data_IF_190236801526
#
_entry.id   IF_190236801526
#
_cell.length_a   1.000
_cell.length_b   1.000
_cell.length_c   1.000
_cell.angle_alpha   90.00
_cell.angle_beta   90.00
_cell.angle_gamma   90.00
#
_symmetry.space_group_name_H-M   'P 1'
#
loop_
_entity.id
_entity.type
_entity.pdbx_description
1 polymer ?
#
# COMPACT_ATOMS: atom_id res chain seq x y z
N UNK A 1 17.58 33.37 3.63
CA UNK A 1 18.11 32.03 3.32
C UNK A 1 17.10 30.99 2.92
N UNK A 2 16.89 30.69 1.62
CA UNK A 2 16.00 29.61 0.93
C UNK A 2 16.46 28.23 1.93
N UNK A 3 15.53 27.90 2.25
CA UNK A 3 15.21 26.50 3.39
C UNK A 3 14.99 25.65 2.16
N UNK A 4 15.89 24.79 1.51
CA UNK A 4 15.52 23.47 0.72
C UNK A 4 14.84 22.69 1.84
N UNK A 5 13.47 22.62 1.56
CA UNK A 5 12.49 21.54 1.64
C UNK A 5 13.34 20.17 1.00
N UNK A 6 14.69 20.42 1.18
CA UNK A 6 14.71 18.38 0.72
C UNK A 6 14.43 17.37 1.78
N UNK A 7 13.50 16.40 1.06
CA UNK A 7 13.73 15.00 1.45
C UNK A 7 12.84 15.01 2.95
N UNK A 8 11.91 14.71 2.58
CA UNK A 8 10.61 13.74 3.48
C UNK A 8 9.43 13.70 3.15
N UNK A 9 8.75 13.65 1.84
CA UNK A 9 7.38 13.02 1.88
C UNK A 9 7.07 11.83 2.06
N UNK A 10 8.10 10.87 2.90
CA UNK A 10 8.10 10.35 3.27
C UNK A 10 8.21 9.57 4.21
N UNK A 11 7.32 8.64 5.41
CA UNK A 11 7.55 8.44 6.97
C UNK A 11 8.70 7.01 6.96
N UNK A 12 8.98 7.11 8.45
CA UNK A 12 9.65 6.08 8.67
C UNK A 12 9.21 4.70 8.32
N UNK A 13 8.15 4.22 8.43
CA UNK A 13 7.45 2.85 8.70
C UNK A 13 7.74 1.96 7.39
N UNK A 14 8.47 0.86 7.79
CA UNK A 14 8.71 -0.15 6.71
C UNK A 14 7.70 -1.03 6.33
N UNK A 15 6.65 -1.05 7.64
CA UNK A 15 5.37 -2.03 7.43
C UNK A 15 4.45 -1.34 8.32
N UNK A 16 2.89 -1.56 7.70
CA UNK A 16 1.67 -0.59 8.62
C UNK A 16 1.07 -1.81 8.86
N UNK A 17 0.38 -2.19 10.13
CA UNK A 17 -0.94 -2.93 9.48
C UNK A 17 -1.88 -2.58 10.36
N UNK A 18 -2.89 -2.79 9.60
CA UNK A 18 -4.34 -2.23 10.02
C UNK A 18 -4.85 -3.23 10.30
N UNK A 19 -5.87 -3.29 11.16
CA UNK A 19 -6.66 -4.33 12.35
C UNK A 19 -7.80 -4.33 11.71
N UNK A 20 -8.96 -4.04 10.71
CA UNK A 20 -10.40 -4.03 10.36
C UNK A 20 -11.35 -5.08 11.21
N UNK A 21 -10.78 -6.23 11.21
CA UNK A 21 -11.94 -7.40 11.54
C UNK A 21 -13.41 -7.01 12.13
N UNK A 22 -13.00 -6.04 12.99
CA UNK A 22 -13.80 -5.74 13.73
C UNK A 22 -14.82 -4.53 13.79
N UNK A 23 -14.02 -3.28 12.75
CA UNK A 23 -14.45 -1.98 12.33
C UNK A 23 -15.87 -1.92 11.65
N UNK A 24 -16.74 -1.50 11.66
CA UNK A 24 -17.89 -1.00 10.62
C UNK A 24 -17.24 0.15 9.61
N UNK A 25 -17.56 -0.24 8.62
CA UNK A 25 -17.81 0.87 7.46
C UNK A 25 -16.64 1.06 6.58
N UNK A 26 -16.41 1.07 5.24
CA UNK A 26 -15.29 1.37 4.43
C UNK A 26 -14.84 2.76 4.51
N UNK A 27 -13.46 2.33 4.60
CA UNK A 27 -12.19 3.49 4.92
C UNK A 27 -12.34 3.58 3.42
N UNK A 28 -12.91 5.00 2.89
CA UNK A 28 -12.15 5.61 1.58
C UNK A 28 -10.51 5.69 1.51
N UNK A 29 -10.76 5.89 -0.29
CA UNK A 29 -8.96 6.82 -0.58
C UNK A 29 -8.28 7.55 0.54
N UNK A 30 -8.56 8.89 0.81
CA UNK A 30 -8.02 9.50 1.67
C UNK A 30 -7.15 9.02 2.85
N UNK A 31 -8.07 8.36 3.65
CA UNK A 31 -7.27 7.42 4.67
C UNK A 31 -6.07 6.45 4.65
N UNK A 32 -6.39 5.83 3.41
CA UNK A 32 -5.00 5.24 2.56
C UNK A 32 -3.96 5.79 2.25
N UNK A 33 -4.09 6.91 1.57
CA UNK A 33 -3.40 7.90 0.99
C UNK A 33 -2.79 8.39 2.58
N UNK A 34 -3.32 8.97 3.26
CA UNK A 34 -2.80 9.33 4.44
C UNK A 34 -1.46 7.81 5.27
N UNK A 35 -1.58 7.14 5.28
CA UNK A 35 -0.99 6.10 5.44
C UNK A 35 -0.02 5.77 4.56
N UNK A 36 -0.32 6.10 3.24
CA UNK A 36 0.91 5.83 2.56
C UNK A 36 1.91 7.09 3.06
N UNK A 37 1.72 8.24 3.06
CA UNK A 37 2.64 9.11 3.64
C UNK A 37 3.55 9.21 5.17
N UNK A 38 3.00 8.07 5.64
CA UNK A 38 3.72 7.49 6.92
C UNK A 38 4.67 6.44 6.59
N UNK A 39 4.47 5.78 4.95
CA UNK A 39 4.99 4.69 5.23
C UNK A 39 6.85 4.83 4.04
N UNK A 40 7.72 3.78 4.76
CA UNK A 40 8.59 4.34 3.66
C UNK A 40 8.48 3.56 2.69
N UNK A 41 9.18 4.36 1.23
CA UNK A 41 9.68 3.95 -0.15
C UNK A 41 9.73 2.02 0.27
N UNK A 42 9.75 1.17 -0.70
CA UNK A 42 8.98 0.02 -0.79
C UNK A 42 8.87 -0.75 0.19
N UNK A 43 7.66 0.42 1.62
CA UNK A 43 7.12 -0.38 2.67
C UNK A 43 6.29 -1.62 2.17
N UNK A 44 5.62 -2.10 2.99
CA UNK A 44 4.52 -3.28 3.24
C UNK A 44 2.75 -2.47 4.09
N UNK A 45 1.59 -2.15 3.05
CA UNK A 45 0.39 -2.32 4.36
C UNK A 45 0.29 -3.80 4.11
N UNK A 46 -0.46 -4.15 5.44
CA UNK A 46 -0.76 -5.45 5.71
C UNK A 46 -2.55 -5.14 5.94
N UNK A 47 -3.49 -5.17 5.68
CA UNK A 47 -4.82 -5.16 6.69
C UNK A 47 -5.16 -6.49 6.79
N UNK A 48 -5.44 -6.65 7.77
CA UNK A 48 -6.62 -7.87 8.29
C UNK A 48 -7.99 -7.54 8.55
N UNK A 49 -9.42 -8.08 7.81
CA UNK A 49 -10.18 -7.62 7.75
C UNK A 49 -11.25 -8.59 7.38
N UNK A 50 -12.45 -8.47 7.84
CA UNK A 50 -14.08 -9.27 7.55
C UNK A 50 -14.66 -8.66 6.72
N UNK A 51 -15.45 -8.82 5.66
CA UNK A 51 -16.30 -8.70 4.61
C UNK A 51 -17.42 -9.95 4.65
N UNK A 52 -18.31 -8.93 4.50
CA UNK A 52 -20.01 -10.20 4.57
C UNK A 52 -19.94 -9.89 2.66
N UNK A 53 -19.29 -8.94 2.08
CA UNK A 53 -19.70 -8.74 0.45
C UNK A 53 -17.99 -9.10 -0.38
N UNK A 54 -18.17 -9.69 -1.48
CA UNK A 54 -16.94 -9.34 -2.39
C UNK A 54 -16.78 -7.81 -2.61
N UNK A 55 -17.87 -7.53 -3.18
CA UNK A 55 -17.42 -5.72 -3.24
C UNK A 55 -16.92 -5.29 -2.84
N UNK A 56 -17.42 -5.32 -1.29
CA UNK A 56 -16.55 -4.68 -0.23
C UNK A 56 -14.81 -4.72 -0.55
N UNK A 57 -14.23 -6.05 -1.11
CA UNK A 57 -13.16 -6.11 -1.06
C UNK A 57 -12.62 -5.52 -2.33
N UNK A 58 -13.34 -5.56 -3.47
CA UNK A 58 -13.04 -4.83 -4.63
C UNK A 58 -12.73 -3.56 -4.32
N UNK A 59 -13.36 -2.51 -3.91
CA UNK A 59 -13.74 -1.78 -3.34
C UNK A 59 -12.45 -0.71 -2.36
N UNK A 60 -12.07 -1.66 -1.37
CA UNK A 60 -11.29 -1.54 -0.55
C UNK A 60 -9.64 -1.59 -2.24
N UNK A 61 -9.94 -2.51 -2.20
CA UNK A 61 -8.97 -2.71 -3.58
C UNK A 61 -8.53 -1.78 -4.61
N UNK A 62 -9.78 -1.03 -4.93
CA UNK A 62 -9.70 0.40 -6.04
C UNK A 62 -9.16 1.43 -4.77
N UNK A 63 -9.64 1.39 -4.06
CA UNK A 63 -9.00 2.73 -3.17
C UNK A 63 -7.53 2.53 -2.56
N UNK A 64 -7.18 1.37 -2.14
CA UNK A 64 -5.60 1.46 -1.77
C UNK A 64 -4.89 1.79 -3.05
N UNK A 65 -5.25 1.24 -4.43
CA UNK A 65 -4.40 1.43 -5.46
C UNK A 65 -4.73 2.73 -6.05
N UNK A 66 -5.87 3.53 -6.06
CA UNK A 66 -6.01 5.23 -6.11
C UNK A 66 -5.43 5.81 -5.04
N UNK A 67 -5.50 5.38 -4.16
CA UNK A 67 -4.44 6.19 -3.01
C UNK A 67 -2.95 6.06 -3.32
N UNK A 68 -2.24 5.29 -4.41
CA UNK A 68 -1.11 4.98 -4.94
C UNK A 68 -0.41 4.01 -4.27
N UNK A 69 -0.74 2.86 -3.70
CA UNK A 69 -0.19 1.69 -3.45
C UNK A 69 -0.31 0.80 -4.40
N UNK A 70 0.81 -0.51 -4.85
CA UNK A 70 1.12 -1.21 -5.79
C UNK A 70 1.07 -2.56 -5.07
N UNK A 71 1.29 -3.50 -6.43
CA UNK A 71 1.35 -4.92 -6.01
C UNK A 71 0.06 -5.35 -5.33
N UNK A 72 -0.99 -4.88 -4.93
CA UNK A 72 -1.95 -5.39 -4.32
C UNK A 72 -2.49 -6.98 -4.56
N UNK A 73 -2.42 -8.01 -3.45
CA UNK A 73 -3.08 -8.94 -2.91
C UNK A 73 -3.56 -9.42 -2.34
N UNK A 74 -4.80 -10.50 -2.48
CA UNK A 74 -5.74 -10.82 -1.56
C UNK A 74 -5.55 -12.32 -0.82
N UNK A 75 -5.50 -12.59 -0.03
CA UNK A 75 -5.01 -13.84 0.55
C UNK A 75 -6.46 -14.36 1.80
N UNK A 76 -6.93 -15.19 1.17
CA UNK A 76 -7.76 -15.88 2.54
C UNK A 76 -7.15 -16.62 3.70
N UNK A 77 -7.40 -16.15 4.89
CA UNK A 77 -6.48 -16.82 6.03
C UNK A 77 -7.53 -17.16 6.95
N UNK A 78 -7.60 -18.89 6.43
CA UNK A 78 -8.76 -19.41 7.81
C UNK A 78 -7.70 -20.31 8.76
N UNK A 79 -6.51 -19.98 8.98
CA UNK A 79 -5.86 -20.28 10.36
C UNK A 79 -6.09 -19.53 11.49
N UNK A 80 -6.32 -18.03 11.01
CA UNK A 80 -6.68 -17.04 12.07
C UNK A 80 -7.88 -17.45 12.89
N UNK A 81 -7.91 -17.98 14.51
CA UNK A 81 -9.80 -18.16 14.65
C UNK A 81 -9.83 -16.91 14.69
N UNK A 82 -11.10 -16.37 14.15
CA UNK A 82 -11.45 -14.82 14.46
C UNK A 82 -13.13 -15.63 15.55
N UNK A 83 -13.15 -16.39 15.63
CA UNK A 83 -14.28 -16.65 16.61
C UNK A 83 -13.82 -17.98 17.50
N UNK A 84 -14.11 -17.48 19.19
CA UNK A 84 -14.04 -19.16 19.60
C UNK A 84 -14.83 -20.27 19.07
N UNK A 85 -14.32 -21.07 19.17
CA UNK A 85 -15.11 -22.64 19.13
C UNK A 85 -14.89 -22.87 17.08
N UNK A 86 -14.67 -22.24 16.30
CA UNK A 86 -14.29 -22.14 14.81
C UNK A 86 -13.29 -23.49 15.00
N UNK A 87 -13.47 -24.60 14.47
CA UNK A 87 -12.96 -25.69 13.92
C UNK A 87 -11.95 -24.76 12.21
N UNK A 88 -10.66 -25.32 12.52
CA UNK A 88 -9.91 -24.64 10.89
C UNK A 88 -11.29 -25.43 9.92
N UNK A 89 -11.87 -24.51 9.04
CA UNK A 89 -12.25 -24.71 7.68
C UNK A 89 -11.56 -25.92 7.00
N UNK A 90 -12.22 -26.65 6.39
CA UNK A 90 -11.39 -26.79 4.77
C UNK A 90 -10.84 -26.03 3.80
N UNK A 91 -9.90 -26.06 3.39
CA UNK A 91 -9.46 -25.09 2.37
C UNK A 91 -10.26 -25.59 1.13
N UNK A 92 -11.40 -24.38 1.13
CA UNK A 92 -12.10 -24.14 -0.28
C UNK A 92 -10.86 -23.12 -0.85
N UNK A 93 -10.62 -23.46 -2.37
CA UNK A 93 -10.50 -22.49 -3.05
C UNK A 93 -11.01 -21.09 -3.21
N UNK A 94 -12.34 -20.64 -2.91
CA UNK A 94 -12.87 -19.55 -3.13
C UNK A 94 -13.30 -18.98 -1.52
N UNK A 95 -13.24 -17.47 -1.36
CA UNK A 95 -13.46 -16.52 -0.29
C UNK A 95 -14.76 -16.97 -0.18
N UNK A 96 -15.47 -16.72 0.95
CA UNK A 96 -17.11 -16.88 1.90
C UNK A 96 -17.10 -15.60 2.52
N UNK A 97 -18.35 -15.07 2.85
CA UNK A 97 -18.68 -14.33 3.76
C UNK A 97 -18.01 -14.09 5.11
N UNK A 98 -17.30 -13.37 6.06
CA UNK A 98 -16.90 -13.66 7.47
C UNK A 98 -15.72 -14.66 7.19
N UNK A 99 -15.24 -14.93 6.18
CA UNK A 99 -13.56 -15.21 5.95
C UNK A 99 -12.63 -14.43 6.38
N UNK A 100 -11.80 -14.37 7.15
CA UNK A 100 -10.30 -13.48 7.33
C UNK A 100 -9.93 -13.19 5.93
N UNK A 101 -9.49 -11.92 5.59
CA UNK A 101 -8.76 -11.63 4.53
C UNK A 101 -7.35 -11.30 5.50
N UNK A 102 -6.10 -11.44 3.99
CA UNK A 102 -5.26 -10.39 4.47
C UNK A 102 -5.14 -9.46 3.25
N UNK A 103 -5.45 -8.47 3.38
CA UNK A 103 -4.89 -7.59 1.88
C UNK A 103 -3.28 -7.01 2.15
N UNK A 104 -2.63 -7.41 1.20
CA UNK A 104 -1.25 -6.14 1.20
C UNK A 104 -0.98 -5.58 -0.13
N UNK A 105 -0.58 -4.62 0.04
CA UNK A 105 0.28 -3.61 -0.86
C UNK A 105 1.87 -3.10 -0.53
N UNK A 106 2.30 -2.71 -1.38
CA UNK A 106 3.81 -1.97 -1.38
C UNK A 106 3.73 -0.53 -2.32
N UNK A 107 4.29 0.17 -1.24
CA UNK A 107 4.27 1.52 -1.53
C UNK A 107 5.54 1.60 -2.02
N UNK A 108 5.38 1.19 -3.27
CA UNK A 108 6.10 2.04 -4.82
C UNK A 108 5.88 3.20 -4.81
N UNK A 109 6.97 4.05 -4.26
CA UNK A 109 7.21 5.37 -4.80
C UNK A 109 7.14 5.69 -6.16
N UNK A 110 7.46 6.15 -6.67
CA UNK A 110 7.35 6.36 -8.28
C UNK A 110 8.99 6.52 -8.07
N UNK A 111 9.52 5.73 -8.53
CA UNK A 111 11.49 6.00 -9.13
C UNK A 111 10.93 7.19 -9.99
N UNK A 112 12.34 8.19 -8.83
CA UNK A 112 12.10 9.42 -9.68
C UNK A 112 12.88 9.37 -11.20
N UNK A 113 12.30 9.25 -11.59
CA UNK A 113 12.72 9.09 -13.53
C UNK A 113 13.55 10.73 -13.25
N UNK A 114 15.06 10.57 -12.69
CA UNK A 114 15.63 10.83 -13.04
C UNK A 114 16.16 11.15 -14.78
N UNK A 115 14.87 12.21 -15.32
CA UNK A 115 15.34 12.39 -17.00
C UNK A 115 16.17 13.14 -17.03
N UNK A 116 17.07 12.89 -16.90
CA UNK A 116 18.38 13.36 -17.18
C UNK A 116 18.47 14.02 -18.58
N UNK A 117 17.54 15.19 -18.85
CA UNK A 117 17.34 16.13 -19.77
C UNK A 117 18.72 16.63 -20.01
N UNK A 118 19.49 16.35 -21.08
CA UNK A 118 20.95 16.75 -21.17
C UNK A 118 21.01 17.50 -22.22
N UNK A 119 20.03 18.50 -22.05
CA UNK A 119 19.93 19.41 -23.32
C UNK A 119 21.44 20.27 -23.70
N UNK A 120 21.37 19.61 -24.87
CA UNK A 120 22.91 20.11 -26.16
C UNK A 120 23.68 21.20 -25.57
N UNK A 121 23.30 22.01 -24.56
CA UNK A 121 24.17 23.14 -23.83
C UNK A 121 24.68 22.79 -22.96
N UNK A 122 24.91 21.54 -22.30
CA UNK A 122 25.96 21.17 -21.08
C UNK A 122 26.97 20.88 -21.65
N UNK A 123 27.01 19.89 -22.83
CA UNK A 123 28.15 19.24 -23.46
C UNK A 123 29.58 19.85 -23.86
N UNK A 124 29.01 21.73 -23.91
CA UNK A 124 29.97 22.81 -24.54
C UNK A 124 30.71 23.08 -23.31
N UNK A 125 30.05 23.04 -21.75
CA UNK A 125 31.10 23.54 -21.08
C UNK A 125 32.51 22.76 -20.26
N UNK A 126 31.75 21.67 -20.63
CA UNK A 126 33.07 20.48 -20.07
C UNK A 126 34.62 20.67 -20.93
N UNK A 127 34.42 21.20 -22.03
CA UNK A 127 35.60 21.33 -23.00
C UNK A 127 36.61 22.49 -22.70
N UNK A 128 36.45 23.05 -21.89
CA UNK A 128 37.59 23.98 -21.46
C UNK A 128 38.46 24.30 -20.18
N UNK A 129 38.20 23.05 -19.56
CA UNK A 129 39.26 22.92 -18.57
C UNK A 129 39.88 21.31 -19.15
N UNK A 130 40.47 21.25 -19.60
CA UNK A 130 41.71 20.57 -19.85
C UNK A 130 43.00 21.46 -20.78
#
# INVERSE_FOLDING_TARGET
>A
GAVALGERDVGPFDVIVEDFAYQDGPLGAPFWYALRHLAAPGSTLLVNTLYDRREEMDQLAADVRYAGWSDVDQRVDRGLQTQPGQSRAPTLSEWQPNDNMIFSAINRMPTPHVSLFLTHSALKASRKCI
#
